data_IF_074554272958
#
_entry.id   IF_074554272958
#
_cell.length_a   1.000
_cell.length_b   1.000
_cell.length_c   1.000
_cell.angle_alpha   90.00
_cell.angle_beta   90.00
_cell.angle_gamma   90.00
#
_symmetry.space_group_name_H-M   'P 1'
#
loop_
_entity.id
_entity.type
_entity.pdbx_description
1 polymer ?
#
# COMPACT_ATOMS: atom_id res chain seq x y z
N UNK A 1 -79.02 14.48 -4.80
CA UNK A 1 -77.89 14.80 -4.64
C UNK A 1 -76.81 13.67 -5.18
N UNK A 2 -76.01 13.95 -5.97
CA UNK A 2 -75.34 13.67 -7.42
C UNK A 2 -74.18 13.78 -7.38
N UNK A 3 -73.27 12.83 -6.74
CA UNK A 3 -71.84 13.27 -6.61
C UNK A 3 -71.01 13.02 -7.91
N UNK A 4 -70.50 14.00 -7.88
CA UNK A 4 -69.74 14.13 -9.53
C UNK A 4 -68.15 13.56 -9.17
N UNK A 5 -67.66 12.45 -9.23
CA UNK A 5 -66.77 12.04 -9.52
C UNK A 5 -65.83 12.58 -10.62
N UNK A 6 -64.97 13.56 -10.22
CA UNK A 6 -63.71 13.63 -11.35
C UNK A 6 -62.75 12.73 -11.46
N UNK A 7 -62.84 12.45 -13.05
CA UNK A 7 -61.91 11.43 -13.55
C UNK A 7 -60.42 11.63 -13.31
N UNK A 8 -59.47 10.45 -12.76
CA UNK A 8 -58.20 10.73 -12.83
C UNK A 8 -57.98 10.98 -13.96
N UNK A 9 -56.48 11.86 -14.23
CA UNK A 9 -55.69 11.98 -15.32
C UNK A 9 -55.43 10.46 -16.10
N UNK A 10 -55.10 10.31 -17.20
CA UNK A 10 -54.78 9.04 -17.64
C UNK A 10 -53.12 9.49 -17.30
N UNK A 11 -52.16 8.28 -16.88
CA UNK A 11 -51.03 7.80 -16.98
C UNK A 11 -50.35 7.54 -18.12
N UNK A 12 -49.10 8.19 -18.31
CA UNK A 12 -48.92 7.48 -19.96
C UNK A 12 -48.45 6.20 -20.53
N UNK A 13 -48.58 5.52 -21.16
CA UNK A 13 -48.35 4.24 -21.45
C UNK A 13 -46.75 3.70 -21.48
N UNK A 14 -46.31 3.18 -20.32
CA UNK A 14 -44.80 2.66 -20.19
C UNK A 14 -44.82 1.48 -21.75
N UNK A 15 -43.47 2.08 -22.14
CA UNK A 15 -43.03 1.33 -23.18
C UNK A 15 -42.81 -0.05 -23.54
N UNK A 16 -44.33 -1.09 -24.35
CA UNK A 16 -43.92 -1.76 -24.37
C UNK A 16 -42.76 -2.58 -24.32
N UNK A 17 -41.47 -3.00 -24.11
CA UNK A 17 -40.22 -4.30 -24.28
C UNK A 17 -40.70 -5.00 -25.42
N UNK A 18 -40.28 -5.02 -26.79
CA UNK A 18 -40.58 -5.55 -27.58
C UNK A 18 -39.59 -7.37 -27.57
N UNK A 19 -40.42 -8.33 -27.81
CA UNK A 19 -39.89 -9.84 -27.34
C UNK A 19 -38.76 -9.90 -28.64
N UNK A 20 -37.18 -9.39 -28.69
CA UNK A 20 -36.56 -9.84 -29.46
C UNK A 20 -35.74 -11.28 -29.42
N UNK A 21 -36.77 -12.08 -30.57
CA UNK A 21 -36.73 -13.62 -30.71
C UNK A 21 -35.36 -13.94 -31.03
N UNK A 22 -34.41 -14.24 -30.87
CA UNK A 22 -33.28 -15.29 -31.12
C UNK A 22 -32.48 -15.72 -29.55
N UNK A 23 -32.15 -17.02 -30.51
CA UNK A 23 -31.67 -18.22 -29.67
C UNK A 23 -30.64 -18.09 -28.61
N UNK A 24 -29.98 -19.19 -27.55
CA UNK A 24 -29.03 -19.93 -26.78
C UNK A 24 -28.57 -19.11 -25.41
N UNK A 25 -29.32 -18.04 -25.18
CA UNK A 25 -28.92 -17.21 -23.70
C UNK A 25 -30.08 -16.34 -23.43
N UNK A 26 -30.79 -16.62 -23.08
CA UNK A 26 -32.00 -15.37 -22.32
C UNK A 26 -31.45 -14.34 -21.73
N UNK A 27 -31.61 -12.91 -21.95
CA UNK A 27 -31.36 -11.64 -20.82
C UNK A 27 -32.43 -11.58 -20.32
N UNK A 28 -32.12 -11.38 -19.60
CA UNK A 28 -32.90 -11.28 -17.74
C UNK A 28 -32.13 -9.88 -17.26
N UNK A 29 -33.18 -8.66 -16.95
CA UNK A 29 -34.14 -7.83 -16.41
C UNK A 29 -33.63 -8.23 -15.06
N UNK A 30 -32.72 -7.65 -14.23
CA UNK A 30 -32.96 -8.06 -12.56
C UNK A 30 -32.51 -6.73 -12.00
N UNK A 31 -33.22 -6.36 -10.76
CA UNK A 31 -33.61 -5.38 -10.04
C UNK A 31 -32.79 -5.84 -9.14
N UNK A 32 -31.43 -4.56 -8.18
CA UNK A 32 -31.04 -4.76 -7.56
C UNK A 32 -31.35 -3.14 -6.60
N UNK A 33 -32.04 -4.11 -5.18
CA UNK A 33 -32.46 -2.55 -4.46
C UNK A 33 -31.42 -2.37 -3.31
N UNK A 34 -31.23 -1.42 -2.85
CA UNK A 34 -30.29 -1.05 -1.44
C UNK A 34 -31.26 -0.61 -0.19
N UNK A 35 -30.66 -1.02 0.86
CA UNK A 35 -30.90 -0.99 2.00
C UNK A 35 -31.80 0.83 2.07
N UNK A 36 -31.90 1.62 1.41
CA UNK A 36 -32.69 3.31 1.07
C UNK A 36 -33.66 2.74 0.38
N UNK A 37 -34.04 1.77 -0.35
CA UNK A 37 -34.92 1.55 -1.47
C UNK A 37 -34.71 1.78 -2.73
N UNK A 38 -33.27 2.60 -2.75
CA UNK A 38 -33.17 2.65 -4.29
C UNK A 38 -32.58 1.49 -5.33
N UNK A 39 -33.63 1.30 -6.45
CA UNK A 39 -33.31 0.28 -7.46
C UNK A 39 -32.46 0.26 -8.48
N UNK A 40 -31.80 -0.29 -8.66
CA UNK A 40 -30.81 0.10 -9.86
C UNK A 40 -31.19 -1.30 -10.99
N UNK A 41 -31.09 -0.99 -12.32
CA UNK A 41 -31.91 -2.07 -12.82
C UNK A 41 -30.23 -2.62 -13.55
N UNK A 42 -30.04 -4.03 -14.04
CA UNK A 42 -29.31 -4.52 -14.72
C UNK A 42 -30.13 -5.78 -16.11
N UNK A 43 -29.04 -5.92 -16.74
CA UNK A 43 -29.41 -6.89 -18.06
C UNK A 43 -28.01 -7.74 -17.95
N UNK A 44 -28.47 -8.78 -17.82
CA UNK A 44 -27.67 -10.04 -17.90
C UNK A 44 -28.28 -11.46 -18.51
N UNK A 45 -26.83 -11.84 -19.34
CA UNK A 45 -27.27 -13.24 -20.20
C UNK A 45 -27.47 -14.80 -18.77
N UNK A 46 -28.24 -15.42 -18.83
CA UNK A 46 -29.17 -16.73 -17.48
C UNK A 46 -27.36 -17.14 -17.41
N UNK A 47 -26.71 -17.54 -18.63
CA UNK A 47 -25.44 -17.83 -18.33
C UNK A 47 -24.22 -17.21 -17.90
N UNK A 48 -24.54 -15.90 -17.99
CA UNK A 48 -23.63 -15.08 -17.03
C UNK A 48 -23.70 -15.01 -15.80
N UNK A 49 -22.09 -15.24 -15.23
CA UNK A 49 -21.88 -15.11 -13.64
C UNK A 49 -22.40 -13.98 -12.92
N UNK A 50 -23.02 -13.83 -12.16
CA UNK A 50 -24.02 -12.44 -11.18
C UNK A 50 -22.58 -11.24 -10.93
N UNK A 51 -21.33 -12.38 -10.28
CA UNK A 51 -20.53 -10.92 -10.34
C UNK A 51 -20.19 -10.12 -10.96
N UNK A 52 -20.73 -10.07 -12.19
CA UNK A 52 -20.35 -8.98 -12.99
C UNK A 52 -21.64 -7.43 -12.86
N UNK A 53 -22.98 -8.30 -12.58
CA UNK A 53 -23.64 -6.67 -12.55
C UNK A 53 -23.43 -6.66 -10.71
N UNK A 54 -22.90 -7.46 -9.67
CA UNK A 54 -22.71 -7.21 -8.52
C UNK A 54 -21.27 -6.48 -8.57
N UNK A 55 -20.61 -6.45 -9.37
CA UNK A 55 -19.05 -5.43 -9.48
C UNK A 55 -19.62 -4.43 -9.97
N UNK A 56 -20.89 -3.89 -11.07
CA UNK A 56 -21.27 -2.56 -12.14
C UNK A 56 -21.98 -2.12 -10.42
N UNK A 57 -22.43 -2.23 -9.46
CA UNK A 57 -23.64 -2.00 -8.73
C UNK A 57 -22.38 -1.29 -7.69
N UNK A 58 -20.99 -2.05 -7.36
CA UNK A 58 -20.53 -1.09 -6.56
C UNK A 58 -19.68 -0.37 -7.08
N UNK A 59 -18.91 -0.85 -7.96
CA UNK A 59 -18.71 0.81 -9.47
C UNK A 59 -19.24 1.67 -9.24
N UNK A 60 -20.81 1.55 -9.59
CA UNK A 60 -21.42 2.97 -9.53
C UNK A 60 -22.41 3.02 -8.38
N UNK A 61 -21.87 3.13 -6.97
CA UNK A 61 -22.33 3.55 -5.41
C UNK A 61 -20.81 3.95 -4.91
N UNK A 62 -19.73 3.49 -5.34
CA UNK A 62 -18.30 3.76 -5.18
C UNK A 62 -18.48 2.98 -3.34
N UNK A 63 -18.81 1.31 -3.56
CA UNK A 63 -18.86 0.19 -2.56
C UNK A 63 -17.70 -0.15 -3.01
N UNK A 64 -16.97 -0.88 -2.03
CA UNK A 64 -16.35 -2.50 -2.02
C UNK A 64 -17.23 -3.04 -2.16
N UNK A 65 -17.04 -4.44 -3.15
CA UNK A 65 -17.38 -5.94 -3.25
C UNK A 65 -17.47 -6.94 -2.07
N UNK A 66 -16.78 -6.60 -1.06
CA UNK A 66 -16.49 -7.01 0.40
C UNK A 66 -17.70 -5.63 1.40
N UNK A 67 -17.83 -4.84 1.16
CA UNK A 67 -19.12 -4.39 1.98
C UNK A 67 -20.71 -4.80 1.40
N UNK A 68 -21.23 -5.21 0.53
CA UNK A 68 -22.18 -5.21 0.19
C UNK A 68 -22.70 -6.91 -0.58
N UNK A 69 -23.37 -7.43 0.66
CA UNK A 69 -23.89 -8.83 0.64
C UNK A 69 -25.14 -8.52 -0.59
N UNK A 70 -25.17 -10.07 -1.10
CA UNK A 70 -26.62 -9.64 -2.61
C UNK A 70 -27.33 -10.68 -2.31
N UNK A 71 -28.63 -11.16 -1.51
CA UNK A 71 -29.26 -11.93 -1.91
C UNK A 71 -30.54 -11.97 -2.55
N UNK A 72 -31.21 -13.21 -2.92
CA UNK A 72 -32.06 -13.33 -3.81
C UNK A 72 -33.26 -14.59 -2.77
N UNK A 73 -34.70 -13.76 -2.32
CA UNK A 73 -35.11 -14.50 -1.53
C UNK A 73 -34.77 -14.48 -0.37
N UNK A 74 -34.11 -13.69 0.43
CA UNK A 74 -33.15 -13.84 1.57
C UNK A 74 -32.23 -14.85 1.51
N UNK A 75 -31.45 -15.78 0.67
CA UNK A 75 -30.74 -16.45 0.74
C UNK A 75 -29.36 -15.60 -0.24
N UNK A 76 -28.21 -15.76 0.12
CA UNK A 76 -27.09 -15.52 -0.05
C UNK A 76 -26.60 -15.69 -1.70
N UNK A 77 -26.66 -14.85 -2.35
CA UNK A 77 -25.46 -15.07 -3.83
C UNK A 77 -24.38 -15.00 -3.79
N UNK A 78 -23.94 -16.03 -4.43
CA UNK A 78 -21.72 -15.80 -4.82
C UNK A 78 -21.84 -15.38 -6.13
N UNK A 79 -20.66 -14.86 -6.39
CA UNK A 79 -19.93 -13.86 -7.49
C UNK A 79 -19.99 -15.03 -8.95
N UNK A 80 -20.14 -16.63 -8.36
CA UNK A 80 -20.04 -17.88 -9.65
C UNK A 80 -21.31 -17.90 -9.62
N UNK A 81 -22.09 -17.77 -8.83
CA UNK A 81 -23.85 -18.05 -9.56
C UNK A 81 -24.28 -17.41 -10.74
N UNK A 82 -25.08 -18.15 -11.58
CA UNK A 82 -25.58 -18.13 -13.11
C UNK A 82 -27.04 -17.64 -12.92
N UNK A 83 -27.69 -16.47 -13.29
CA UNK A 83 -29.31 -16.62 -13.23
C UNK A 83 -29.92 -17.82 -13.49
N UNK A 84 -29.26 -18.79 -14.30
CA UNK A 84 -29.76 -20.04 -14.14
C UNK A 84 -29.78 -21.12 -13.42
N UNK A 85 -28.87 -21.18 -12.52
CA UNK A 85 -28.04 -22.04 -11.17
C UNK A 85 -29.06 -21.47 -9.97
N UNK A 86 -29.68 -20.31 -10.12
CA UNK A 86 -31.01 -19.48 -9.20
C UNK A 86 -32.05 -19.59 -9.50
N UNK A 87 -32.49 -20.23 -10.81
CA UNK A 87 -33.59 -20.12 -11.21
C UNK A 87 -34.11 -18.67 -11.18
N UNK A 88 -33.52 -17.57 -11.91
CA UNK A 88 -34.21 -16.24 -11.48
C UNK A 88 -34.57 -16.34 -13.06
N UNK A 89 -35.93 -15.46 -12.66
CA UNK A 89 -37.29 -14.87 -14.19
C UNK A 89 -36.40 -13.06 -14.46
N UNK A 90 -37.62 -12.99 -15.32
CA UNK A 90 -36.78 -11.85 -15.53
C UNK A 90 -37.73 -10.39 -15.02
N UNK A 91 -37.64 -9.47 -14.14
CA UNK A 91 -37.92 -8.71 -13.21
C UNK A 91 -37.39 -9.10 -11.61
N UNK A 92 -36.70 -10.06 -11.46
CA UNK A 92 -36.48 -10.38 -10.58
C UNK A 92 -35.68 -9.79 -9.42
N UNK A 93 -35.87 -9.62 -8.22
CA UNK A 93 -35.16 -8.75 -7.15
C UNK A 93 -34.23 -9.16 -6.16
N UNK A 94 -32.93 -8.24 -6.36
CA UNK A 94 -32.09 -8.81 -5.92
C UNK A 94 -31.83 -7.56 -4.39
N UNK A 95 -32.03 -7.82 -3.02
CA UNK A 95 -31.19 -7.11 -2.09
C UNK A 95 -29.92 -6.89 -1.67
N UNK A 96 -29.44 -5.71 -2.17
CA UNK A 96 -28.01 -5.04 -1.91
C UNK A 96 -27.99 -4.92 -0.68
N UNK A 97 -27.59 -5.25 0.61
CA UNK A 97 -27.50 -5.66 2.07
C UNK A 97 -26.38 -5.10 2.14
N UNK A 98 -25.49 -3.55 2.36
CA UNK A 98 -24.21 -3.10 2.93
C UNK A 98 -24.06 -3.96 4.44
N UNK A 99 -23.10 -4.26 4.29
CA UNK A 99 -22.25 -4.73 5.46
C UNK A 99 -21.86 -3.46 6.49
N UNK A 100 -22.67 -3.63 7.19
CA UNK A 100 -22.40 -2.41 8.19
C UNK A 100 -21.22 -2.72 9.01
N UNK A 101 -19.88 -2.86 8.18
CA UNK A 101 -18.58 -2.84 9.39
C UNK A 101 -18.31 -1.33 9.95
N UNK A 102 -19.18 -1.40 10.97
CA UNK A 102 -19.14 -0.57 12.44
C UNK A 102 -17.58 -1.50 12.90
N UNK A 103 -16.87 -1.04 13.67
CA UNK A 103 -15.63 -2.17 13.83
C UNK A 103 -16.27 -3.09 15.44
N UNK A 104 -15.92 -4.23 15.32
CA UNK A 104 -15.79 -5.17 16.13
C UNK A 104 -16.23 -6.36 15.01
N UNK A 105 -15.91 -6.83 14.51
CA UNK A 105 -15.70 -8.55 14.39
C UNK A 105 -16.90 -9.72 14.62
N UNK A 106 -17.54 -10.10 13.61
CA UNK A 106 -18.49 -11.24 13.70
C UNK A 106 -18.53 -11.49 12.13
N UNK A 107 -18.42 -13.26 12.17
CA UNK A 107 -18.11 -14.73 13.02
C UNK A 107 -17.81 -15.48 11.87
N UNK A 108 -17.88 -17.00 11.95
CA UNK A 108 -17.68 -18.26 11.65
C UNK A 108 -18.93 -18.86 10.34
N UNK A 109 -17.91 -19.10 9.54
CA UNK A 109 -18.02 -20.88 8.79
C UNK A 109 -19.59 -21.37 7.98
N UNK A 110 -19.19 -22.16 7.04
CA UNK A 110 -18.56 -23.58 6.74
C UNK A 110 -18.88 -23.57 5.41
N UNK A 111 -18.77 -24.82 4.53
CA UNK A 111 -17.57 -25.39 4.28
C UNK A 111 -17.02 -25.84 2.84
N UNK A 112 -15.97 -26.21 2.01
CA UNK A 112 -15.67 -27.41 1.39
C UNK A 112 -14.84 -26.40 0.14
N UNK A 113 -13.96 -25.71 0.55
CA UNK A 113 -12.96 -25.37 -0.45
C UNK A 113 -11.93 -24.94 0.25
N UNK A 114 -10.60 -25.52 0.10
CA UNK A 114 -9.22 -25.48 0.64
C UNK A 114 -8.79 -24.08 1.79
N UNK A 115 -8.90 -24.10 2.89
CA UNK A 115 -8.57 -23.29 3.78
C UNK A 115 -7.96 -22.48 3.52
N UNK A 116 -8.46 -21.04 3.05
CA UNK A 116 -7.97 -19.87 3.36
C UNK A 116 -7.37 -19.35 4.75
N UNK A 117 -5.78 -19.94 4.84
CA UNK A 117 -5.13 -19.76 5.96
C UNK A 117 -4.75 -18.37 6.48
N UNK A 118 -6.09 -17.89 7.34
CA UNK A 118 -5.71 -16.41 7.74
C UNK A 118 -4.81 -15.96 9.16
N UNK A 119 -4.14 -15.42 8.85
CA UNK A 119 -3.15 -15.06 10.31
C UNK A 119 -3.34 -13.71 10.79
N UNK A 120 -3.01 -14.16 12.19
CA UNK A 120 -3.29 -12.67 13.11
C UNK A 120 -1.59 -12.31 13.22
N UNK A 121 -1.63 -11.32 12.54
CA UNK A 121 -0.22 -10.54 12.24
C UNK A 121 0.02 -9.55 13.55
N UNK A 122 0.64 -9.38 14.76
CA UNK A 122 0.76 -8.02 15.22
C UNK A 122 2.10 -7.05 15.09
N UNK A 123 1.81 -5.95 14.68
CA UNK A 123 2.63 -5.09 14.00
C UNK A 123 2.71 -3.81 15.42
N UNK A 124 4.22 -3.51 16.21
CA UNK A 124 4.22 -3.36 17.29
C UNK A 124 5.23 -2.34 17.06
N UNK A 125 5.49 -0.84 17.15
CA UNK A 125 6.10 0.22 17.36
C UNK A 125 7.25 0.31 18.71
N UNK A 126 8.28 1.41 18.39
CA UNK A 126 8.99 1.38 19.56
C UNK A 126 8.76 1.79 20.79
N UNK A 127 7.29 2.45 20.24
CA UNK A 127 6.82 3.17 21.59
C UNK A 127 5.93 2.10 22.58
N UNK A 128 5.68 1.29 21.64
CA UNK A 128 4.72 0.03 22.52
C UNK A 128 3.43 -0.21 21.76
N UNK A 129 3.37 0.85 20.95
CA UNK A 129 1.84 0.94 19.97
C UNK A 129 1.56 -0.69 19.10
N UNK A 130 0.73 -1.25 19.65
CA UNK A 130 0.62 -2.27 18.81
C UNK A 130 -0.75 -2.15 17.83
N UNK A 131 -0.96 -2.86 16.84
CA UNK A 131 -1.95 -2.80 15.72
C UNK A 131 -1.73 -4.25 15.47
N UNK A 132 -2.92 -5.18 15.53
CA UNK A 132 -3.22 -6.45 14.82
C UNK A 132 -3.83 -6.38 13.78
N UNK A 133 -3.21 -7.16 12.55
CA UNK A 133 -3.97 -7.09 11.29
C UNK A 133 -4.26 -8.34 11.12
N UNK A 134 -5.80 -9.15 10.90
CA UNK A 134 -5.94 -10.06 10.41
C UNK A 134 -5.96 -10.32 8.45
N UNK A 135 -4.80 -10.95 8.19
CA UNK A 135 -4.70 -11.11 6.97
C UNK A 135 -4.65 -12.76 6.28
N UNK A 136 -5.04 -12.72 4.79
CA UNK A 136 -4.50 -14.15 4.42
C UNK A 136 -2.99 -14.46 3.99
N UNK A 137 -2.77 -15.83 4.39
CA UNK A 137 -0.90 -16.22 4.13
C UNK A 137 -0.65 -15.62 2.72
N UNK A 138 -1.63 -15.58 1.54
CA UNK A 138 -1.05 -15.25 0.34
C UNK A 138 -1.22 -13.67 0.20
N UNK A 139 -1.47 -12.95 1.19
CA UNK A 139 -1.63 -11.01 1.25
C UNK A 139 -0.43 -10.71 1.00
N UNK A 140 0.08 -9.79 -0.01
CA UNK A 140 1.46 -8.86 0.21
C UNK A 140 1.32 -8.21 1.31
N UNK A 141 2.37 -8.32 2.01
CA UNK A 141 2.74 -7.40 3.56
C UNK A 141 2.87 -5.71 3.44
N UNK A 142 3.07 -5.42 1.97
CA UNK A 142 2.45 -3.79 1.64
C UNK A 142 1.33 -3.36 2.39
N UNK A 143 0.37 -4.04 2.44
CA UNK A 143 -0.74 -3.57 2.24
C UNK A 143 -0.79 -3.55 4.11
N UNK A 144 -0.42 -4.55 4.79
CA UNK A 144 -0.24 -4.18 6.47
C UNK A 144 0.82 -3.08 6.28
N UNK A 145 1.86 -2.99 5.84
CA UNK A 145 2.77 -1.56 6.59
C UNK A 145 1.76 -0.70 6.01
N UNK A 146 0.95 -0.22 4.64
CA UNK A 146 0.82 0.90 4.30
C UNK A 146 -0.82 1.47 5.57
N UNK A 147 -1.73 0.29 5.62
CA UNK A 147 -2.46 0.73 6.77
C UNK A 147 -1.96 0.79 8.03
N UNK A 148 -0.62 0.29 8.79
CA UNK A 148 0.03 0.20 9.56
C UNK A 148 0.42 1.96 9.76
N UNK A 149 1.12 2.04 9.04
CA UNK A 149 1.59 4.03 8.45
C UNK A 149 0.31 4.84 8.70
N UNK A 150 -0.83 4.35 7.71
CA UNK A 150 -2.18 5.32 8.11
C UNK A 150 -2.71 5.67 9.06
N UNK A 151 -2.90 4.18 9.70
CA UNK A 151 -3.27 4.17 11.25
C UNK A 151 -2.39 5.06 12.37
N UNK A 152 -1.01 5.05 12.05
CA UNK A 152 -0.40 5.11 13.34
C UNK A 152 0.29 7.10 12.73
N UNK A 153 -0.06 7.61 11.69
CA UNK A 153 0.17 8.80 10.76
C UNK A 153 1.24 8.69 11.12
N UNK A 154 2.55 7.56 10.70
CA UNK A 154 3.70 7.74 10.38
C UNK A 154 3.88 7.35 8.72
N UNK A 155 4.72 8.59 8.54
CA UNK A 155 5.21 8.61 6.93
C UNK A 155 5.69 7.14 6.59
N UNK A 156 5.52 6.29 5.52
CA UNK A 156 6.07 4.81 5.23
C UNK A 156 7.88 4.79 4.70
N UNK A 157 8.20 6.35 4.64
CA UNK A 157 9.50 6.16 3.95
C UNK A 157 10.59 6.61 5.36
N UNK A 158 9.82 6.80 6.44
CA UNK A 158 10.09 7.26 8.03
C UNK A 158 10.06 5.91 8.53
N UNK A 159 9.52 5.05 8.21
CA UNK A 159 9.55 3.74 9.45
C UNK A 159 10.35 2.67 8.20
N UNK A 160 10.86 1.72 8.82
CA UNK A 160 11.39 -0.30 8.90
C UNK A 160 10.86 -1.05 9.26
N UNK A 161 10.00 -2.28 8.06
CA UNK A 161 9.43 -3.25 8.91
C UNK A 161 9.89 -4.03 9.14
N UNK A 162 10.37 -5.60 10.30
CA UNK A 162 11.32 -6.20 10.53
C UNK A 162 10.59 -7.45 11.03
N UNK A 163 10.63 -8.59 10.56
CA UNK A 163 10.22 -9.71 11.28
C UNK A 163 11.47 -10.71 11.37
N UNK A 164 11.39 -11.41 12.67
CA UNK A 164 12.38 -12.29 12.73
C UNK A 164 14.17 -10.95 12.52
N UNK A 165 14.64 -10.29 12.83
CA UNK A 165 15.52 -9.21 12.34
C UNK A 165 16.25 -9.19 11.39
N UNK A 166 14.81 -9.57 10.04
CA UNK A 166 14.62 -9.38 8.91
C UNK A 166 13.72 -8.52 8.48
N UNK A 167 14.82 -7.56 7.38
CA UNK A 167 13.68 -6.42 6.64
C UNK A 167 12.76 -7.01 5.52
N UNK A 168 11.60 -6.61 6.01
CA UNK A 168 10.72 -6.83 4.91
C UNK A 168 10.52 -5.86 3.80
N UNK A 169 10.12 -6.49 2.78
CA UNK A 169 10.00 -5.83 1.56
C UNK A 169 8.47 -5.88 1.37
N UNK A 170 8.42 -5.14 0.24
CA UNK A 170 6.81 -4.78 -0.39
C UNK A 170 6.15 -5.86 -1.23
N UNK A 171 7.18 -7.05 -1.41
CA UNK A 171 6.34 -8.48 -2.40
C UNK A 171 6.67 -9.46 -1.50
N UNK A 172 7.04 -9.40 -0.17
CA UNK A 172 6.79 -9.80 1.06
C UNK A 172 5.63 -10.78 1.14
N UNK A 173 5.54 -11.95 1.41
CA UNK A 173 4.03 -12.37 1.79
C UNK A 173 4.08 -13.50 3.15
N UNK A 174 2.96 -13.45 4.15
CA UNK A 174 3.53 -14.48 5.03
C UNK A 174 3.59 -15.85 4.68
N UNK A 175 3.49 -16.39 3.71
CA UNK A 175 3.39 -17.45 3.40
C UNK A 175 5.00 -17.71 2.64
N UNK A 176 5.31 -16.96 2.34
CA UNK A 176 6.51 -16.95 2.20
C UNK A 176 7.70 -16.84 2.90
N UNK A 177 7.24 -16.60 4.09
CA UNK A 177 8.20 -16.00 5.45
C UNK A 177 7.98 -17.07 6.49
N UNK A 178 7.29 -17.81 5.98
CA UNK A 178 6.81 -19.02 6.71
C UNK A 178 6.28 -18.33 8.38
N UNK A 179 5.23 -17.44 8.29
CA UNK A 179 4.55 -16.78 9.68
C UNK A 179 3.20 -17.52 9.75
N UNK A 180 3.08 -17.82 11.40
CA UNK A 180 2.05 -18.32 12.42
C UNK A 180 1.52 -17.35 12.69
N UNK A 181 0.61 -17.65 13.59
CA UNK A 181 -0.94 -16.66 14.18
C UNK A 181 -0.03 -15.99 15.03
N UNK A 182 -0.42 -15.19 15.08
CA UNK A 182 -0.29 -14.05 16.18
C UNK A 182 1.44 -13.76 16.75
N UNK A 183 1.94 -13.92 15.59
CA UNK A 183 3.16 -13.62 14.87
C UNK A 183 3.54 -12.04 14.96
N UNK A 184 4.91 -11.29 15.63
CA UNK A 184 4.70 -10.16 15.07
C UNK A 184 6.06 -9.81 14.56
N UNK A 185 5.25 -8.70 13.85
CA UNK A 185 5.97 -7.23 13.07
C UNK A 185 6.57 -5.93 14.12
N UNK A 186 7.70 -5.59 13.63
CA UNK A 186 8.96 -4.47 14.37
C UNK A 186 8.97 -3.68 13.60
N UNK A 187 8.13 -2.55 13.88
CA UNK A 187 8.16 -0.96 13.40
C UNK A 187 9.01 -0.03 13.74
N UNK A 188 10.69 -0.05 13.17
CA UNK A 188 11.53 1.24 13.32
C UNK A 188 11.58 2.09 12.82
N UNK A 189 11.72 3.48 13.46
CA UNK A 189 11.75 4.63 13.17
C UNK A 189 13.06 4.66 11.55
N UNK A 190 12.90 4.61 10.32
CA UNK A 190 13.95 5.65 9.59
C UNK A 190 14.07 7.15 10.09
N UNK A 191 14.78 7.33 11.27
CA UNK A 191 14.84 8.82 11.48
C UNK A 191 15.87 9.29 10.43
N UNK A 192 14.92 10.14 9.62
CA UNK A 192 15.40 11.20 9.28
C UNK A 192 16.17 12.57 10.18
N UNK A 193 17.77 12.51 10.31
CA UNK A 193 18.04 13.34 11.80
C UNK A 193 18.09 14.29 12.15
N UNK A 194 17.56 14.89 13.36
CA UNK A 194 17.46 16.20 14.39
C UNK A 194 17.90 15.61 15.70
N UNK A 195 19.32 16.22 15.84
CA UNK A 195 20.20 16.69 16.84
C UNK A 195 19.84 15.25 18.46
N UNK A 196 21.21 15.36 18.98
CA UNK A 196 21.32 14.13 19.71
C UNK A 196 20.41 13.71 20.64
N UNK A 197 20.35 13.04 21.58
CA UNK A 197 21.47 11.95 22.45
C UNK A 197 20.78 10.50 22.31
N UNK A 198 21.73 9.76 23.29
CA UNK A 198 21.44 7.92 23.42
C UNK A 198 20.05 7.77 23.76
N UNK A 199 19.83 6.36 22.92
CA UNK A 199 19.38 5.07 23.49
C UNK A 199 19.54 3.97 22.16
N UNK A 200 20.38 2.84 22.60
CA UNK A 200 20.59 2.25 21.52
C UNK A 200 19.61 1.17 20.63
N UNK A 201 20.16 1.19 19.40
CA UNK A 201 18.88 0.29 18.40
C UNK A 201 19.95 0.09 16.84
N UNK A 202 21.29 0.08 17.12
CA UNK A 202 21.80 -0.83 15.97
C UNK A 202 21.50 0.51 14.76
N UNK A 203 22.06 1.76 14.37
CA UNK A 203 22.49 2.19 13.59
C UNK A 203 23.23 1.63 12.86
N UNK A 204 23.03 2.37 11.39
CA UNK A 204 24.10 1.76 10.01
C UNK A 204 24.83 2.76 10.25
N UNK A 205 25.81 2.00 10.69
CA UNK A 205 27.34 3.12 11.30
C UNK A 205 27.62 3.90 10.14
N UNK A 206 27.11 5.25 10.26
CA UNK A 206 27.50 6.46 9.56
C UNK A 206 28.90 7.45 10.21
N UNK A 207 29.81 6.89 9.62
CA UNK A 207 31.25 7.77 8.93
C UNK A 207 31.00 9.03 9.62
N UNK A 208 31.66 10.19 10.52
CA UNK A 208 31.57 11.70 9.89
C UNK A 208 32.72 11.78 9.04
N UNK A 209 32.90 12.14 8.13
CA UNK A 209 33.81 12.78 6.76
C UNK A 209 34.49 13.81 7.61
N UNK A 210 35.23 14.39 7.56
CA UNK A 210 35.78 15.62 7.61
C UNK A 210 36.53 16.50 6.54
N UNK A 211 36.07 17.40 5.39
CA UNK A 211 36.68 17.43 4.36
C UNK A 211 37.31 19.03 4.78
N UNK A 212 38.84 19.02 4.71
CA UNK A 212 39.38 20.11 5.28
C UNK A 212 40.19 21.19 3.64
N UNK A 213 40.26 22.35 4.01
CA UNK A 213 40.55 23.20 2.87
C UNK A 213 42.19 23.47 3.27
N UNK A 214 42.79 23.99 2.08
CA UNK A 214 44.60 24.27 2.85
C UNK A 214 44.35 25.38 3.56
N UNK A 215 43.11 26.45 3.54
CA UNK A 215 43.41 27.14 4.99
C UNK A 215 43.08 27.01 6.45
N UNK A 216 42.56 25.68 6.55
CA UNK A 216 42.15 24.91 7.53
C UNK A 216 40.48 24.97 7.66
N UNK A 217 39.76 25.84 7.27
CA UNK A 217 38.17 25.59 7.50
C UNK A 217 37.89 23.79 6.94
N UNK A 218 36.84 23.83 7.70
CA UNK A 218 36.56 22.26 7.59
C UNK A 218 35.28 22.58 7.43
N UNK A 219 34.55 21.20 6.69
CA UNK A 219 32.51 20.65 6.66
C UNK A 219 32.96 18.92 6.84
N UNK A 220 32.26 19.18 7.73
CA UNK A 220 31.64 17.40 8.53
C UNK A 220 30.82 16.74 7.33
N UNK A 221 30.74 15.38 6.88
CA UNK A 221 29.79 15.24 6.20
C UNK A 221 29.45 13.74 7.19
N UNK A 222 27.92 12.96 7.01
CA UNK A 222 28.06 11.93 7.76
C UNK A 222 27.56 11.10 6.85
N UNK A 223 28.17 9.89 6.40
CA UNK A 223 27.89 8.71 5.66
C UNK A 223 28.08 7.26 5.75
N UNK A 224 27.73 6.83 5.11
CA UNK A 224 27.91 5.16 5.35
C UNK A 224 29.16 4.67 4.80
N UNK A 225 29.67 3.84 5.49
CA UNK A 225 31.60 3.01 4.66
C UNK A 225 32.03 2.55 3.16
N UNK A 226 30.00 2.33 3.24
CA UNK A 226 29.85 2.04 1.35
C UNK A 226 29.75 2.99 0.37
N UNK A 227 29.63 4.69 0.97
CA UNK A 227 28.81 5.81 0.34
C UNK A 227 30.16 5.59 -0.59
N UNK A 228 29.96 6.59 -1.86
CA UNK A 228 30.62 7.00 -3.07
C UNK A 228 31.22 8.06 -2.90
N UNK A 229 32.17 8.58 -2.37
CA UNK A 229 32.48 9.90 -1.85
C UNK A 229 32.66 11.03 -2.89
N UNK A 230 32.72 10.95 -4.30
CA UNK A 230 32.33 11.41 -5.27
C UNK A 230 31.26 12.45 -5.52
N UNK A 231 30.24 12.21 -4.43
CA UNK A 231 29.07 12.76 -4.21
C UNK A 231 29.11 14.08 -2.75
N UNK A 232 29.81 13.82 -1.98
CA UNK A 232 30.78 14.44 -0.95
C UNK A 232 31.26 15.46 -1.39
N UNK A 233 32.47 14.85 -2.52
CA UNK A 233 33.56 16.08 -2.89
C UNK A 233 32.80 16.94 -4.33
N UNK A 234 31.63 16.70 -4.93
CA UNK A 234 30.64 17.66 -5.15
C UNK A 234 29.71 18.59 -4.26
N UNK A 235 29.34 18.06 -3.30
CA UNK A 235 28.73 18.87 -2.46
C UNK A 235 29.07 20.11 -1.85
N UNK A 236 30.88 19.43 -1.45
CA UNK A 236 31.64 20.16 -0.80
C UNK A 236 32.15 21.46 -1.75
N UNK A 237 32.41 21.47 -3.26
CA UNK A 237 32.78 21.84 -4.52
C UNK A 237 31.41 22.87 -4.29
N UNK A 238 30.10 22.60 -4.37
CA UNK A 238 28.61 23.35 -4.45
C UNK A 238 28.62 24.15 -3.35
N UNK A 239 29.31 23.48 -1.93
CA UNK A 239 28.72 24.51 -0.52
C UNK A 239 29.74 25.75 -0.67
N UNK A 240 31.01 25.49 -1.80
CA UNK A 240 31.98 26.72 -1.67
C UNK A 240 31.97 27.26 -2.90
N UNK A 241 30.99 27.19 -3.29
CA UNK A 241 31.13 28.11 -4.72
C UNK A 241 32.31 27.72 -6.17
N UNK A 242 33.11 26.47 -5.62
CA UNK A 242 34.03 25.75 -6.46
C UNK A 242 33.94 25.03 -7.43
N UNK A 243 34.56 25.23 -8.39
CA UNK A 243 34.40 24.21 -10.14
C UNK A 243 34.71 22.84 -9.50
N UNK A 244 33.95 21.78 -9.96
CA UNK A 244 34.16 20.42 -9.73
C UNK A 244 35.29 19.85 -10.71
N UNK A 245 36.47 19.59 -10.24
CA UNK A 245 37.65 19.21 -11.23
C UNK A 245 38.74 19.93 -10.73
N UNK A 246 38.59 21.20 -10.11
CA UNK A 246 39.73 21.98 -9.33
C UNK A 246 40.23 21.79 -8.41
N UNK A 247 39.69 20.90 -7.69
CA UNK A 247 39.66 20.80 -6.28
C UNK A 247 40.59 19.23 -6.09
N UNK A 248 41.47 18.76 -5.95
CA UNK A 248 41.85 17.28 -5.52
C UNK A 248 41.52 16.65 -4.39
N UNK A 249 41.35 15.78 -3.32
CA UNK A 249 40.97 15.20 -2.61
C UNK A 249 41.58 14.06 -2.07
N UNK A 250 42.41 14.30 -0.97
CA UNK A 250 43.66 13.19 -0.29
C UNK A 250 43.29 12.91 1.10
N UNK A 251 43.33 11.40 1.33
CA UNK A 251 43.40 11.11 3.03
C UNK A 251 44.64 11.97 3.22
N UNK A 252 44.80 12.16 4.72
CA UNK A 252 45.83 12.28 5.62
C UNK A 252 46.96 11.13 5.24
N UNK A 253 46.73 9.80 4.76
CA UNK A 253 47.83 9.07 4.57
C UNK A 253 48.06 9.05 2.72
N UNK A 254 47.73 10.51 2.74
CA UNK A 254 48.17 10.62 1.34
C UNK A 254 47.59 9.92 -0.05
N UNK A 255 46.71 8.90 0.30
CA UNK A 255 45.91 8.13 -0.80
C UNK A 255 45.02 9.33 -1.21
N UNK A 256 44.92 9.16 -2.92
CA UNK A 256 44.00 10.13 -3.39
C UNK A 256 42.79 9.66 -3.78
N UNK A 257 41.49 10.70 -3.24
CA UNK A 257 40.37 9.88 -3.83
C UNK A 257 40.02 9.90 -5.50
N UNK A 258 39.42 8.54 -5.59
CA UNK A 258 38.68 8.55 -7.03
C UNK A 258 37.28 8.44 -6.91
N UNK A 259 36.91 8.34 -8.23
CA UNK A 259 34.91 8.86 -8.82
C UNK A 259 34.45 7.29 -7.61
N UNK A 260 35.20 6.59 -7.50
CA UNK A 260 34.65 5.06 -7.04
C UNK A 260 35.01 4.96 -5.69
N UNK A 261 35.82 5.43 -4.98
CA UNK A 261 36.41 5.59 -3.84
C UNK A 261 35.05 5.70 -2.57
N UNK A 262 35.38 4.70 -1.98
CA UNK A 262 34.26 4.71 -0.64
C UNK A 262 35.39 4.85 0.34
N UNK A 263 34.26 5.30 1.90
CA UNK A 263 35.38 5.36 3.00
C UNK A 263 35.85 3.65 3.44
N UNK A 264 35.49 2.87 3.21
CA UNK A 264 35.89 1.64 3.21
C UNK A 264 37.36 1.26 2.04
N UNK A 265 36.85 1.43 1.34
CA UNK A 265 38.07 1.55 0.09
C UNK A 265 39.89 2.67 0.41
N UNK A 266 39.34 3.33 1.26
CA UNK A 266 40.32 4.24 1.29
C UNK A 266 40.56 4.15 2.97
N UNK A 267 40.39 2.87 3.78
CA UNK A 267 41.07 2.73 5.54
C UNK A 267 40.05 4.16 6.44
N UNK A 268 39.45 4.93 5.99
CA UNK A 268 38.26 5.86 6.47
C UNK A 268 37.75 6.01 7.95
N UNK A 269 38.10 6.10 9.33
CA UNK A 269 37.39 6.16 10.18
C UNK A 269 36.31 7.31 10.66
N UNK A 270 35.70 6.95 11.73
CA UNK A 270 34.98 7.36 11.93
C UNK A 270 35.84 9.06 12.64
N UNK A 271 35.55 10.61 11.88
CA UNK A 271 36.47 11.77 12.32
C UNK A 271 37.36 11.55 10.79
N UNK A 272 37.23 10.66 9.82
CA UNK A 272 38.33 10.58 8.97
C UNK A 272 38.73 12.09 8.39
N UNK A 273 39.67 12.48 8.38
CA UNK A 273 40.22 13.75 7.71
C UNK A 273 40.44 13.61 5.87
N UNK A 274 39.92 14.11 5.52
CA UNK A 274 40.23 14.80 3.80
C UNK A 274 40.26 16.12 3.44
N UNK A 275 42.00 16.07 3.33
CA UNK A 275 42.50 17.53 2.53
C UNK A 275 41.81 17.75 1.23
N UNK A 276 41.66 18.35 1.45
CA UNK A 276 40.97 19.32 -0.37
C UNK A 276 42.11 20.14 -0.89
N UNK A 277 43.14 20.23 -1.49
CA UNK A 277 43.97 21.13 -2.35
C UNK A 277 43.24 21.40 -4.05
N UNK A 278 43.23 22.60 -4.36
CA UNK A 278 43.39 23.09 -5.43
C UNK A 278 44.46 22.83 -6.27
N UNK A 279 44.45 22.15 -7.59
CA UNK A 279 45.68 22.18 -8.49
C UNK A 279 46.23 23.60 -8.94
N UNK A 280 47.07 23.70 -7.70
CA UNK A 280 47.86 24.94 -8.76
C UNK A 280 48.48 24.33 -9.72
N UNK A 281 47.95 25.31 -11.13
CA UNK A 281 48.78 24.79 -12.41
C UNK A 281 50.50 24.90 -12.36
N UNK A 282 50.75 23.81 -12.14
CA UNK A 282 52.44 23.43 -12.16
C UNK A 282 52.85 24.00 -12.89
N UNK A 283 53.33 25.11 -12.80
CA UNK A 283 54.05 25.44 -14.23
C UNK A 283 55.83 24.99 -13.52
N UNK A 284 56.19 23.97 -13.82
CA UNK A 284 57.54 24.11 -15.00
C UNK A 284 57.92 22.89 -15.53
#
# INVERSE_FOLDING_TARGET
MSNHGSPRPAEPPEPEAKPDVNSENPVLNIKVKDQMEAEKFFKIKQKTKLGKVFDAYCDRNALQRTAVRFLLDGQRIQDTDTPDNLQMEDGDMVDAVLEQIGGADIEETKPGAEVPVHINIKVKDQAGREVLFKIKKSTLLKKVMSAFCERQEVDPKAVRFLYDGTRLQDNDTPEGLEMEDEDCIEVFAEQLGGAADDIAGAEPQRLMIIVKDTHGETVQFRCKNTTILDKLTKAYCDQRNRQPGMLKFYTQDGKRLTPGATPESLDLEDGGVIDAFEEQLGGR
#
